data_IF_249341543030
#
_entry.id   IF_249341543030
#
_cell.length_a   1.000
_cell.length_b   1.000
_cell.length_c   1.000
_cell.angle_alpha   90.00
_cell.angle_beta   90.00
_cell.angle_gamma   90.00
#
_symmetry.space_group_name_H-M   'P 1'
#
loop_
_entity.id
_entity.type
_entity.pdbx_description
1 polymer ?
#
# COMPACT_ATOMS: atom_id res chain seq x y z
N UNK A 1 -4.42 20.67 8.06
CA UNK A 1 -5.79 20.02 7.65
C UNK A 1 -5.69 18.88 6.80
N UNK A 2 -5.14 18.72 5.60
CA UNK A 2 -5.24 17.44 4.78
C UNK A 2 -4.66 16.07 5.55
N UNK A 3 -3.80 15.56 6.32
CA UNK A 3 -3.02 15.02 6.97
C UNK A 3 -4.64 14.16 8.18
N UNK A 4 -5.19 14.71 8.38
CA UNK A 4 -6.34 14.61 9.33
C UNK A 4 -7.51 14.06 8.62
N UNK A 5 -7.95 14.22 7.52
CA UNK A 5 -8.99 13.54 6.90
C UNK A 5 -8.39 12.26 6.12
N UNK A 6 -6.90 12.34 5.90
CA UNK A 6 -6.39 10.90 5.65
C UNK A 6 -6.40 9.53 6.84
N UNK A 7 -6.32 10.19 7.99
CA UNK A 7 -6.90 9.36 9.52
C UNK A 7 -7.88 9.06 9.45
N UNK A 8 -8.64 10.01 9.38
CA UNK A 8 -10.18 9.03 9.54
C UNK A 8 -10.95 8.02 8.06
N UNK A 9 -10.52 8.39 6.91
CA UNK A 9 -10.73 7.31 5.96
C UNK A 9 -9.83 6.14 6.10
N UNK A 10 -8.46 6.11 6.15
CA UNK A 10 -8.02 4.92 6.70
C UNK A 10 -8.07 4.22 7.52
N UNK A 11 -9.08 4.61 8.78
CA UNK A 11 -9.82 3.96 9.64
C UNK A 11 -9.88 2.28 9.64
N UNK A 12 -11.09 2.16 8.95
CA UNK A 12 -11.67 1.51 8.49
C UNK A 12 -11.00 0.44 7.81
N UNK A 13 -10.22 0.68 6.85
CA UNK A 13 -9.28 -0.17 6.41
C UNK A 13 -7.79 -0.71 6.65
N UNK A 14 -7.53 -0.30 8.44
CA UNK A 14 -6.54 -0.16 8.91
C UNK A 14 -6.12 -1.53 9.13
N UNK A 15 -6.18 -3.00 8.70
CA UNK A 15 -5.86 -4.34 8.85
C UNK A 15 -5.54 -4.38 7.15
N UNK A 16 -6.24 -4.04 6.42
CA UNK A 16 -6.03 -4.09 5.16
C UNK A 16 -4.48 -3.69 4.45
N UNK A 17 -4.68 -2.64 5.19
CA UNK A 17 -3.43 -1.88 5.45
C UNK A 17 -1.90 -2.65 5.59
N UNK A 18 -2.29 -3.14 6.35
CA UNK A 18 -1.00 -4.42 6.98
C UNK A 18 -0.79 -5.37 6.53
N UNK A 19 -1.89 -6.17 5.42
CA UNK A 19 -1.60 -6.72 4.49
C UNK A 19 -0.92 -6.17 3.77
N UNK A 20 -1.41 -5.08 2.84
CA UNK A 20 -1.05 -4.37 1.66
C UNK A 20 0.61 -4.12 1.77
N UNK A 21 0.75 -3.98 3.09
CA UNK A 21 2.59 -3.50 3.42
C UNK A 21 2.98 -4.96 2.93
N UNK A 22 2.82 -6.02 3.81
CA UNK A 22 3.69 -7.14 3.48
C UNK A 22 3.15 -7.44 2.34
N UNK A 23 2.49 -7.31 1.50
CA UNK A 23 2.68 -8.07 0.39
C UNK A 23 3.35 -6.74 -0.63
N UNK A 24 3.68 -5.67 -0.77
CA UNK A 24 4.32 -4.49 -0.91
C UNK A 24 5.69 -4.70 -0.74
N UNK A 25 6.34 -4.93 0.10
CA UNK A 25 7.49 -5.71 0.69
C UNK A 25 7.69 -6.64 -0.15
N UNK A 26 6.81 -7.29 -0.28
CA UNK A 26 6.98 -8.92 -0.66
C UNK A 26 7.54 -8.46 -2.41
N UNK A 27 6.57 -7.42 -2.99
CA UNK A 27 6.73 -7.45 -4.20
C UNK A 27 7.94 -6.24 -4.70
N UNK A 28 8.74 -6.53 -3.79
CA UNK A 28 10.11 -5.57 -4.10
C UNK A 28 11.32 -6.49 -3.44
N UNK A 29 11.36 -7.36 -3.00
CA UNK A 29 12.04 -8.25 -2.69
C UNK A 29 12.91 -8.38 -3.92
N UNK A 30 14.23 -8.58 -4.07
CA UNK A 30 14.92 -9.01 -5.24
C UNK A 30 16.51 -10.05 -4.62
N UNK A 31 16.83 -10.73 -5.07
CA UNK A 31 18.24 -11.37 -4.57
C UNK A 31 19.22 -11.08 -4.93
N UNK A 32 18.84 -9.67 -5.64
CA UNK A 32 20.02 -8.78 -5.65
C UNK A 32 20.36 -7.27 -4.71
N UNK A 33 21.47 -7.85 -3.94
CA UNK A 33 21.44 -6.40 -2.54
C UNK A 33 21.07 -5.17 -3.12
N UNK A 34 21.64 -4.74 -4.30
CA UNK A 34 21.67 -3.61 -4.58
C UNK A 34 20.65 -3.02 -4.81
N UNK A 35 19.75 -3.93 -5.47
CA UNK A 35 17.99 -3.61 -6.14
C UNK A 35 17.56 -3.15 -4.63
N UNK A 36 17.40 -4.21 -3.58
CA UNK A 36 16.84 -3.96 -2.01
C UNK A 36 17.61 -2.37 -1.92
N UNK A 37 18.53 -2.45 -1.97
CA UNK A 37 19.00 -0.80 -1.60
C UNK A 37 18.34 0.16 -2.48
N UNK A 38 18.17 0.17 -3.09
CA UNK A 38 17.71 1.01 -4.62
C UNK A 38 15.59 1.42 -3.85
N UNK A 39 15.47 0.17 -3.67
CA UNK A 39 13.99 -0.07 -3.09
C UNK A 39 13.88 0.43 -1.69
N UNK A 40 14.74 0.44 -1.05
CA UNK A 40 14.66 1.06 0.35
C UNK A 40 14.29 2.25 0.33
N UNK A 41 14.93 2.96 -0.61
CA UNK A 41 15.68 4.62 -0.66
C UNK A 41 14.49 5.02 -0.94
N UNK A 42 13.45 4.13 -1.82
CA UNK A 42 12.44 5.01 -2.98
C UNK A 42 11.26 4.89 -1.89
N UNK A 43 11.21 3.43 -1.32
CA UNK A 43 10.17 3.46 0.10
C UNK A 43 10.17 4.50 1.34
N UNK A 44 10.83 5.06 1.60
CA UNK A 44 11.59 6.33 2.79
C UNK A 44 11.26 7.03 2.18
N UNK A 45 11.26 7.61 0.70
CA UNK A 45 11.00 8.85 0.21
C UNK A 45 9.30 9.02 -0.25
N UNK A 46 8.62 7.97 -0.59
CA UNK A 46 7.30 7.90 -1.23
C UNK A 46 6.62 8.62 0.57
N UNK A 47 5.53 9.51 -0.73
CA UNK A 47 4.42 10.62 -0.25
C UNK A 47 3.17 9.58 0.23
N UNK A 48 1.74 10.55 0.26
CA UNK A 48 0.99 10.08 0.92
C UNK A 48 0.10 8.33 0.90
N UNK A 49 0.66 8.13 0.09
CA UNK A 49 0.15 6.69 -0.26
C UNK A 49 -1.22 6.67 -0.38
N UNK A 50 -1.78 7.50 -1.42
CA UNK A 50 -3.23 7.98 -1.71
C UNK A 50 -3.46 6.97 -2.55
N UNK A 51 -2.63 6.84 -3.32
CA UNK A 51 -3.04 5.81 -4.65
C UNK A 51 -3.39 4.60 -4.03
N UNK A 52 -2.84 3.55 -3.33
CA UNK A 52 -3.09 2.39 -2.84
C UNK A 52 -4.14 2.17 -1.96
N UNK A 53 -4.49 3.69 -1.22
CA UNK A 53 -5.69 3.98 0.19
C UNK A 53 -6.97 3.77 -0.68
N UNK A 54 -7.05 4.62 -2.40
CA UNK A 54 -7.90 4.68 -2.98
C UNK A 54 -8.44 3.28 -3.26
N UNK A 55 -8.00 2.42 -3.74
CA UNK A 55 -7.58 1.43 -4.39
C UNK A 55 -8.29 0.18 -3.58
N UNK A 56 -7.84 -0.13 -2.06
CA UNK A 56 -8.39 -0.47 -1.39
C UNK A 56 -9.97 0.02 -1.15
N UNK A 57 -10.08 0.96 -1.21
CA UNK A 57 -11.24 1.79 -0.53
C UNK A 57 -12.45 1.18 -1.90
N UNK A 58 -11.84 1.30 -3.07
CA UNK A 58 -12.49 1.41 -4.05
C UNK A 58 -12.81 -0.43 -4.24
N UNK A 59 -12.08 -1.70 -3.97
CA UNK A 59 -12.24 -2.47 -3.49
C UNK A 59 -13.26 -2.81 -2.34
N UNK A 60 -13.66 -2.19 -1.10
CA UNK A 60 -14.61 -2.66 -0.51
C UNK A 60 -15.75 -2.01 -0.65
N UNK A 61 -15.62 -0.98 -1.58
CA UNK A 61 -17.15 -0.16 -1.95
C UNK A 61 -17.61 -1.40 -3.69
N UNK A 62 -16.79 -2.11 -3.95
CA UNK A 62 -17.17 -3.26 -5.08
C UNK A 62 -17.45 -4.50 -4.27
N UNK A 63 -17.09 -4.86 -3.30
CA UNK A 63 -17.08 -6.17 -2.36
C UNK A 63 -15.98 -5.79 -1.10
N UNK A 64 -15.84 -7.35 -1.20
CA UNK A 64 -14.46 -7.52 -0.02
C UNK A 64 -12.98 -7.64 -0.70
N UNK A 65 -11.99 -6.81 -0.01
CA UNK A 65 -10.67 -6.66 -0.69
C UNK A 65 -10.32 -8.37 -0.34
N UNK A 66 -9.61 -8.65 -1.68
CA UNK A 66 -8.80 -10.14 -1.32
C UNK A 66 -7.44 -10.00 -1.75
N UNK A 67 -6.22 -10.78 -1.75
CA UNK A 67 -5.03 -10.74 -1.85
C UNK A 67 -4.51 -9.96 -3.60
N UNK A 68 -5.36 -9.83 -4.53
CA UNK A 68 -5.07 -9.42 -5.89
C UNK A 68 -5.65 -7.98 -5.72
N UNK A 69 -6.43 -7.66 -4.57
CA UNK A 69 -6.78 -6.15 -4.53
C UNK A 69 -5.27 -5.68 -3.82
N UNK A 70 -4.60 -6.50 -2.67
CA UNK A 70 -3.13 -5.79 -2.54
C UNK A 70 -1.81 -5.97 -3.48
N UNK A 71 -2.76 -6.77 -4.04
CA UNK A 71 -1.07 -6.87 -4.94
C UNK A 71 -1.47 -5.56 -6.20
N UNK A 72 -2.52 -5.29 -6.81
CA UNK A 72 -2.86 -4.80 -7.59
C UNK A 72 -2.55 -2.87 -7.05
N UNK A 73 -2.57 -3.14 -5.45
CA UNK A 73 -2.31 -1.90 -4.67
C UNK A 73 -1.05 -1.56 -4.91
N UNK A 74 -0.65 -2.46 -5.09
CA UNK A 74 1.39 -2.14 -4.68
C UNK A 74 2.00 -2.03 -6.15
N UNK A 75 1.09 -2.30 -7.10
CA UNK A 75 1.58 -2.18 -8.67
C UNK A 75 1.66 -0.79 -9.07
N UNK A 76 0.15 0.06 -8.43
CA UNK A 76 -0.40 1.30 -9.00
C UNK A 76 0.47 2.92 -8.14
#
# INVERSE_FOLDING_TARGET
MAHSILKEITKPIKNDLAEFQIEFESALHSDVKLINTVCKYIIQRRGKRFRPILTILSAHICGKPTENTYRAASVM
#
